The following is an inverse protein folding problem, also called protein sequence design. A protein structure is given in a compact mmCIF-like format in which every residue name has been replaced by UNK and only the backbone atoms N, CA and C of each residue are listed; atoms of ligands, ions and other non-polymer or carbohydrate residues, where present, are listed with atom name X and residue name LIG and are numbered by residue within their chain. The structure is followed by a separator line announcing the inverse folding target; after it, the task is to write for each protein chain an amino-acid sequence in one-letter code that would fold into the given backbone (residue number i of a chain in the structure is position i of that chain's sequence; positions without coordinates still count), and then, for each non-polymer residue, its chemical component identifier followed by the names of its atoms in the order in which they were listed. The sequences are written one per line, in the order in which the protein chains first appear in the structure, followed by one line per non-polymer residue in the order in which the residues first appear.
data_IF_095575472526
#
_entry.id   IF_095575472526
#
_cell.length_a   1.000
_cell.length_b   1.000
_cell.length_c   1.000
_cell.angle_alpha   90.00
_cell.angle_beta   90.00
_cell.angle_gamma   90.00
#
_symmetry.space_group_name_H-M   'P 1'
#
loop_
_entity.id
_entity.type
_entity.pdbx_description
1 polymer ?
#
# COMPACT_ATOMS: atom_id res chain seq x y z
N UNK A 1 -20.30 7.41 -7.24
CA UNK A 1 -18.98 7.71 -6.32
C UNK A 1 -17.89 7.10 -5.87
N UNK A 2 -18.21 5.82 -5.64
CA UNK A 2 -17.32 4.86 -5.22
C UNK A 2 -15.61 3.95 -5.84
N UNK A 3 -15.94 4.73 -7.07
CA UNK A 3 -14.53 4.93 -7.43
C UNK A 3 -13.12 6.04 -7.21
N UNK A 4 -13.92 6.84 -6.88
CA UNK A 4 -12.77 8.01 -6.44
C UNK A 4 -12.47 7.82 -5.24
N UNK A 5 -13.13 7.52 -4.80
CA UNK A 5 -12.74 7.03 -2.64
C UNK A 5 -11.77 5.89 -2.63
N UNK A 6 -11.84 4.96 -3.78
CA UNK A 6 -10.95 4.10 -3.80
C UNK A 6 -9.63 4.11 -4.46
N UNK A 7 -9.66 4.90 -5.10
CA UNK A 7 -8.42 5.96 -5.73
C UNK A 7 -7.49 6.33 -4.82
N UNK A 8 -8.43 7.48 -4.00
CA UNK A 8 -7.35 8.07 -3.15
C UNK A 8 -6.72 7.69 -2.17
N UNK A 9 -7.32 6.18 -1.51
CA UNK A 9 -7.08 5.50 -0.46
C UNK A 9 -5.76 4.60 -1.12
N UNK A 10 -5.52 4.10 -2.27
CA UNK A 10 -4.65 3.38 -3.54
C UNK A 10 -3.43 4.10 -3.31
N UNK A 11 -3.87 5.84 -3.83
CA UNK A 11 -2.54 6.89 -3.53
C UNK A 11 -1.94 6.96 -2.31
N UNK A 12 -2.83 7.16 -1.22
CA UNK A 12 -2.04 7.03 0.24
C UNK A 12 -1.62 5.83 0.77
N UNK A 13 -1.87 4.78 0.51
CA UNK A 13 -1.05 3.69 0.75
C UNK A 13 0.05 3.22 -0.32
N UNK A 14 0.17 3.37 -1.32
CA UNK A 14 1.43 3.50 -2.37
C UNK A 14 2.19 4.82 -1.67
N UNK A 15 1.53 5.69 -1.27
CA UNK A 15 2.73 6.78 -1.01
C UNK A 15 3.63 6.79 0.41
N UNK A 16 2.84 5.91 1.55
CA UNK A 16 3.03 5.61 2.44
C UNK A 16 4.27 4.58 2.25
N UNK A 17 4.08 3.66 1.41
CA UNK A 17 5.26 2.66 1.02
C UNK A 17 6.94 3.31 0.64
N UNK A 18 5.93 4.33 -0.61
CA UNK A 18 7.09 4.97 -1.17
C UNK A 18 8.06 4.96 -0.40
N UNK A 19 7.34 6.33 1.08
CA UNK A 19 8.31 7.32 1.73
C UNK A 19 8.82 6.45 2.71
N UNK A 20 8.86 4.88 2.81
CA UNK A 20 9.46 3.77 4.25
C UNK A 20 9.56 2.38 3.50
N UNK A 21 9.87 2.64 2.27
CA UNK A 21 10.45 1.17 1.75
C UNK A 21 11.11 0.21 2.48
N UNK A 22 10.57 -0.79 2.54
CA UNK A 22 11.09 -1.95 3.49
C UNK A 22 10.96 -2.05 5.35
N UNK A 23 10.29 -0.67 5.19
CA UNK A 23 10.09 -0.21 7.03
C UNK A 23 8.66 -0.24 7.58
N UNK A 24 7.67 -0.45 6.58
CA UNK A 24 6.65 -0.54 7.06
C UNK A 24 5.46 -1.37 6.98
N UNK A 25 5.18 -2.11 7.79
CA UNK A 25 4.04 -3.00 7.97
C UNK A 25 2.43 -2.72 7.25
N UNK A 26 1.24 -3.42 6.82
CA UNK A 26 -0.01 -3.33 6.46
C UNK A 26 -0.59 -2.51 8.02
N UNK A 27 -0.09 -2.76 8.89
CA UNK A 27 -1.26 -2.41 9.87
C UNK A 27 -0.38 -1.17 10.67
N UNK A 28 0.90 -0.95 10.25
CA UNK A 28 1.82 0.56 10.16
C UNK A 28 0.73 1.63 9.44
N UNK A 29 0.98 0.81 8.23
CA UNK A 29 0.08 1.85 7.18
C UNK A 29 -0.81 2.34 7.59
N UNK A 30 -1.99 1.29 8.12
CA UNK A 30 -3.24 1.72 8.89
C UNK A 30 -3.53 3.12 9.66
N UNK A 31 -2.83 2.99 10.36
CA UNK A 31 -2.28 4.08 11.75
C UNK A 31 -1.49 5.04 10.86
N UNK A 32 -1.12 5.07 9.39
CA UNK A 32 -0.44 6.51 9.71
C UNK A 32 -1.05 7.06 8.62
N UNK A 33 -2.42 6.30 7.86
CA UNK A 33 -3.27 6.65 6.83
C UNK A 33 -4.29 7.13 7.34
N UNK A 34 -4.63 6.48 8.67
CA UNK A 34 -6.27 6.83 9.48
C UNK A 34 -6.64 5.40 8.84
N UNK A 35 -6.69 4.83 8.05
CA UNK A 35 -7.86 4.03 7.06
C UNK A 35 -7.96 2.39 8.03
N UNK A 36 -8.98 2.11 7.88
CA UNK A 36 -8.79 0.73 8.83
C UNK A 36 -8.06 -0.29 8.00
N UNK A 37 -7.83 -1.13 8.51
CA UNK A 37 -6.71 -2.44 8.13
C UNK A 37 -7.48 -3.21 7.00
N UNK A 38 -8.72 -3.40 7.47
CA UNK A 38 -9.57 -3.88 5.90
C UNK A 38 -9.30 -3.00 4.16
N UNK A 39 -10.09 -2.11 4.33
CA UNK A 39 -9.09 -1.12 3.66
C UNK A 39 -7.78 -1.10 3.42
N UNK A 40 -6.67 -0.76 3.97
CA UNK A 40 -5.56 -0.77 3.44
C UNK A 40 -5.31 -2.30 2.72
N UNK A 41 -5.46 -3.84 3.24
CA UNK A 41 -5.07 -4.93 2.81
C UNK A 41 -6.21 -4.88 1.23
N UNK A 42 -7.48 -4.29 1.22
CA UNK A 42 -8.21 -4.05 -0.35
C UNK A 42 -7.28 -3.29 -1.12
N UNK A 43 -6.91 -2.16 -0.45
CA UNK A 43 -6.02 -1.21 -1.49
C UNK A 43 -4.71 -1.88 -1.91
N UNK A 44 -4.16 -2.75 -1.26
CA UNK A 44 -2.62 -3.03 -1.36
C UNK A 44 -2.89 -4.37 -2.52
N UNK A 45 -3.99 -4.92 -2.60
CA UNK A 45 -4.19 -6.17 -3.53
C UNK A 45 -4.31 -5.59 -4.73
N UNK A 46 -4.92 -3.90 -5.13
CA UNK A 46 -5.06 -3.30 -6.35
C UNK A 46 -3.76 -2.49 -6.70
N UNK A 47 -3.32 -1.94 -5.69
CA UNK A 47 -1.65 -1.07 -6.53
C UNK A 47 -1.33 -1.40 -7.40
N UNK A 48 -1.13 -2.68 -8.03
CA UNK A 48 -0.62 -2.88 -9.33
C UNK A 48 -1.60 -2.23 -10.54
N UNK A 49 -2.62 -2.95 -10.71
CA UNK A 49 -4.02 -2.82 -11.20
C UNK A 49 -4.09 -1.10 -11.50
N UNK A 50 -3.61 -0.57 -10.42
CA UNK A 50 -4.09 1.23 -10.36
C UNK A 50 -3.23 2.01 -10.85
N UNK A 51 -1.38 1.37 -10.25
CA UNK A 51 -0.63 2.24 -10.64
C UNK A 51 0.65 1.37 -10.78
N UNK A 52 0.55 0.52 -11.53
CA UNK A 52 1.50 -0.45 -12.35
C UNK A 52 2.84 -0.62 -11.44
N UNK A 53 2.77 -0.23 -10.04
CA UNK A 53 3.66 -0.37 -9.11
C UNK A 53 3.71 -2.35 -8.40
N UNK A 54 4.70 -3.14 -8.39
CA UNK A 54 4.71 -4.10 -7.97
C UNK A 54 5.20 -4.49 -6.30
N UNK A 55 4.31 -4.49 -5.41
CA UNK A 55 4.54 -4.51 -3.86
C UNK A 55 5.47 -5.58 -3.92
N UNK A 56 6.45 -5.66 -2.64
CA UNK A 56 7.37 -6.88 -2.24
C UNK A 56 7.17 -6.86 -0.77
N UNK A 57 6.80 -8.18 -0.22
CA UNK A 57 6.06 -8.57 1.44
C UNK A 57 7.39 -9.41 1.74
N UNK A 58 8.43 -8.90 2.70
CA UNK A 58 9.63 -9.63 3.31
C UNK A 58 8.95 -11.02 4.30
N UNK A 59 9.81 -11.95 4.79
CA UNK A 59 9.46 -12.62 5.45
C UNK A 59 8.88 -12.06 6.97
N UNK A 60 9.27 -10.91 7.12
CA UNK A 60 8.63 -10.32 8.65
C UNK A 60 7.74 -9.26 8.38
N UNK A 61 6.63 -9.59 7.07
CA UNK A 61 5.91 -8.73 6.86
C UNK A 61 5.68 -7.16 6.25
N UNK A 62 7.37 -6.58 6.17
CA UNK A 62 7.48 -5.44 5.75
C UNK A 62 7.08 -5.12 4.60
N UNK A 63 6.43 -3.84 3.93
CA UNK A 63 6.70 -4.01 2.78
C UNK A 63 7.14 -2.64 1.84
N UNK A 64 7.53 -3.07 0.58
CA UNK A 64 8.52 -2.50 0.00
C UNK A 64 8.00 -2.34 -1.75
N UNK A 65 8.70 -1.34 -2.38
CA UNK A 65 8.59 -1.76 -3.72
C UNK A 65 9.27 -2.59 -4.70
N UNK A 66 8.71 -3.49 -5.31
CA UNK A 66 10.03 -4.11 -6.54
C UNK A 66 10.00 -3.35 -7.39
N UNK A 67 11.62 -4.05 -7.67
CA UNK A 67 12.22 -3.18 -8.39
C UNK A 67 13.21 -4.27 -9.36
N UNK A 68 13.04 -4.75 -10.12
CA UNK A 68 13.82 -5.35 -11.21
C UNK A 68 15.12 -4.83 -11.46
N UNK A 69 15.76 -5.25 -10.31
CA UNK A 69 17.53 -4.59 -11.17
C UNK A 69 18.04 -6.00 -11.78
#
# INVERSE_FOLDING_TARGET
MGRKANMSHIEAVVRTIQQNDGQVRANDIARMTGLHPEVVSRALARVPEYTGILLQEDDHGFLGIFRRS
#
